data_IF_172217860891
#
_entry.id   IF_172217860891
#
_cell.length_a   1.000
_cell.length_b   1.000
_cell.length_c   1.000
_cell.angle_alpha   90.00
_cell.angle_beta   90.00
_cell.angle_gamma   90.00
#
_symmetry.space_group_name_H-M   'P 1'
#
loop_
_entity.id
_entity.type
_entity.pdbx_description
1 polymer ?
#
# COMPACT_ATOMS: atom_id res chain seq x y z
N UNK A 1 44.30 27.70 -18.70
CA UNK A 1 43.11 26.83 -18.87
C UNK A 1 43.47 25.92 -17.54
N UNK A 2 42.93 26.03 -16.65
CA UNK A 2 42.93 25.58 -15.18
C UNK A 2 42.21 25.52 -14.15
N UNK A 3 41.02 26.18 -14.52
CA UNK A 3 40.01 26.69 -13.44
C UNK A 3 38.59 26.42 -14.20
N UNK A 4 38.14 25.25 -14.81
CA UNK A 4 36.74 25.13 -15.02
C UNK A 4 36.66 23.49 -14.87
N UNK A 5 37.41 22.87 -14.05
CA UNK A 5 37.33 21.04 -13.94
C UNK A 5 37.31 21.14 -12.82
N UNK A 6 36.32 22.31 -11.90
CA UNK A 6 35.69 21.92 -10.28
C UNK A 6 34.41 21.72 -9.92
N UNK A 7 33.91 22.02 -11.42
CA UNK A 7 31.99 22.09 -10.81
C UNK A 7 31.46 21.20 -11.53
N UNK A 8 32.44 19.91 -12.20
CA UNK A 8 31.30 18.21 -12.14
C UNK A 8 31.16 17.63 -10.96
N UNK A 9 31.61 18.25 -9.99
CA UNK A 9 31.18 16.94 -8.09
C UNK A 9 30.73 16.82 -7.04
N UNK A 10 29.21 18.40 -7.53
CA UNK A 10 28.45 18.03 -6.60
C UNK A 10 26.69 18.24 -6.79
N UNK A 11 26.41 16.81 -7.63
CA UNK A 11 25.26 17.47 -7.11
C UNK A 11 24.75 15.78 -7.51
N UNK A 12 25.06 14.38 -6.91
CA UNK A 12 24.90 13.56 -7.36
C UNK A 12 23.67 12.73 -5.72
N UNK A 13 23.15 13.87 -5.15
CA UNK A 13 22.45 13.67 -4.28
C UNK A 13 20.87 12.63 -4.68
N UNK A 14 21.15 11.41 -5.11
CA UNK A 14 20.44 11.11 -6.01
C UNK A 14 18.93 10.62 -5.00
N UNK A 15 18.19 11.70 -5.33
CA UNK A 15 16.58 11.65 -5.09
C UNK A 15 16.52 9.89 -5.67
N UNK A 16 16.03 9.32 -4.97
CA UNK A 16 15.16 7.89 -5.36
C UNK A 16 13.87 8.41 -5.63
N UNK A 17 13.57 8.27 -6.78
CA UNK A 17 12.94 8.52 -7.34
C UNK A 17 11.47 7.59 -7.31
N UNK A 18 10.58 8.45 -7.29
CA UNK A 18 8.83 7.30 -6.70
C UNK A 18 8.62 6.46 -7.70
N UNK A 19 9.32 6.89 -9.05
CA UNK A 19 9.45 5.92 -10.02
C UNK A 19 10.41 5.04 -9.76
N UNK A 20 11.79 5.00 -9.47
CA UNK A 20 11.91 3.70 -9.26
C UNK A 20 11.71 2.62 -8.16
N UNK A 21 10.87 3.03 -7.39
CA UNK A 21 10.34 1.86 -6.63
C UNK A 21 9.17 1.66 -7.37
N UNK A 22 8.62 1.92 -8.49
CA UNK A 22 7.60 0.91 -9.49
C UNK A 22 8.25 0.13 -10.56
N UNK A 23 9.32 0.16 -10.89
CA UNK A 23 10.17 -0.11 -11.93
C UNK A 23 10.54 -1.79 -11.15
N UNK A 24 10.31 -2.35 -10.53
CA UNK A 24 10.31 -3.64 -10.42
C UNK A 24 9.08 -4.40 -10.31
N UNK A 25 9.34 -4.46 -11.78
CA UNK A 25 8.06 -5.87 -12.15
C UNK A 25 7.20 -6.72 -10.83
N UNK A 26 6.26 -6.10 -10.07
CA UNK A 26 6.00 -7.21 -9.34
C UNK A 26 5.46 -8.58 -9.64
N UNK A 27 5.78 -9.39 -9.24
CA UNK A 27 4.85 -10.46 -9.75
C UNK A 27 4.06 -10.90 -9.02
N UNK A 28 2.90 -11.40 -9.25
CA UNK A 28 1.77 -11.63 -8.91
C UNK A 28 2.13 -13.03 -7.67
N UNK A 29 1.72 -12.28 -6.39
CA UNK A 29 1.86 -13.17 -5.29
C UNK A 29 3.34 -12.52 -4.25
N UNK A 30 3.95 -11.15 -4.70
CA UNK A 30 5.26 -11.26 -4.67
C UNK A 30 4.85 -9.95 -3.25
N UNK A 31 5.60 -10.01 -1.88
CA UNK A 31 5.39 -8.97 -0.99
C UNK A 31 6.57 -8.33 -0.87
N UNK A 32 5.84 -6.75 -0.94
CA UNK A 32 6.87 -5.70 -0.97
C UNK A 32 7.13 -5.18 0.86
N UNK A 33 8.04 -4.21 0.67
CA UNK A 33 8.84 -4.42 1.84
C UNK A 33 8.16 -3.12 2.96
N UNK A 34 6.89 -3.00 3.58
CA UNK A 34 6.37 -1.63 4.25
C UNK A 34 7.09 -0.23 5.04
N UNK A 35 8.33 -1.36 5.41
CA UNK A 35 9.40 -0.44 6.17
C UNK A 35 9.93 0.24 5.25
N UNK A 36 10.22 -0.27 3.69
CA UNK A 36 10.91 0.90 2.96
C UNK A 36 10.15 2.14 2.61
N UNK A 37 8.83 1.36 2.02
CA UNK A 37 7.97 2.33 1.63
C UNK A 37 7.69 3.68 2.93
N UNK A 38 7.37 3.06 4.22
CA UNK A 38 7.54 3.71 5.15
C UNK A 38 8.29 4.76 5.55
N UNK A 39 9.59 4.70 5.40
CA UNK A 39 10.98 5.65 5.26
C UNK A 39 10.77 6.64 4.74
N UNK A 40 9.80 7.06 3.29
CA UNK A 40 9.65 8.13 2.76
C UNK A 40 8.86 9.00 3.69
N UNK A 41 8.26 8.44 4.84
CA UNK A 41 7.73 9.59 5.55
C UNK A 41 8.02 9.39 6.94
N UNK A 42 8.73 8.70 7.34
CA UNK A 42 9.63 8.77 8.62
C UNK A 42 11.04 7.88 8.24
N UNK A 43 12.20 8.41 7.97
CA UNK A 43 12.88 7.60 7.82
C UNK A 43 13.89 6.98 9.07
N UNK A 44 13.46 7.69 10.68
CA UNK A 44 13.95 7.23 11.70
C UNK A 44 12.73 6.24 12.37
N UNK A 45 11.30 6.11 12.18
CA UNK A 45 10.76 5.17 13.02
C UNK A 45 9.91 4.57 11.84
N UNK A 46 10.16 4.18 11.19
CA UNK A 46 9.56 3.62 9.66
C UNK A 46 8.22 2.85 10.12
N UNK A 47 8.77 1.96 11.42
CA UNK A 47 7.59 1.13 12.03
C UNK A 47 6.50 1.75 12.63
N UNK A 48 6.74 2.87 13.14
CA UNK A 48 5.57 3.49 13.95
C UNK A 48 4.77 3.90 13.09
N UNK A 49 4.92 4.29 11.80
CA UNK A 49 4.39 4.75 10.62
C UNK A 49 3.02 3.17 9.82
N UNK A 50 4.02 2.50 9.95
CA UNK A 50 2.95 0.97 10.08
C UNK A 50 1.78 0.63 10.72
N UNK A 51 2.54 0.72 11.77
CA UNK A 51 1.26 0.69 12.90
C UNK A 51 0.57 2.08 13.33
N UNK A 52 0.72 3.30 13.07
CA UNK A 52 0.11 4.36 12.59
C UNK A 52 -1.25 4.09 11.73
N UNK A 53 -0.83 3.67 10.15
CA UNK A 53 -1.59 3.05 9.26
C UNK A 53 -2.93 1.91 9.71
N UNK A 54 -2.46 0.69 10.26
CA UNK A 54 -2.93 0.05 10.59
C UNK A 54 -3.98 0.00 11.94
N UNK A 55 -3.60 1.69 12.44
CA UNK A 55 -5.00 1.92 13.25
C UNK A 55 -5.62 2.48 12.61
N UNK A 56 -6.08 2.74 11.44
CA UNK A 56 -7.38 3.58 10.89
C UNK A 56 -8.38 2.44 10.81
N UNK A 57 -9.72 2.97 10.76
CA UNK A 57 -10.72 1.97 10.48
C UNK A 57 -10.96 1.47 8.81
N UNK A 58 -10.56 2.23 7.66
CA UNK A 58 -10.61 2.05 6.49
C UNK A 58 -9.45 1.26 6.06
N UNK A 59 -8.36 1.26 6.90
CA UNK A 59 -7.12 -0.16 6.90
C UNK A 59 -7.84 -1.11 7.03
N UNK A 60 -8.19 -1.44 7.94
CA UNK A 60 -8.85 -2.49 8.70
C UNK A 60 -9.85 -3.22 7.78
N UNK A 61 -11.06 -2.41 7.49
CA UNK A 61 -11.55 -2.93 6.56
C UNK A 61 -11.15 -3.58 5.31
N UNK A 62 -9.99 -2.47 4.30
CA UNK A 62 -9.32 -3.19 3.51
C UNK A 62 -8.74 -3.88 3.35
N UNK A 63 -7.61 -4.03 4.62
CA UNK A 63 -7.22 -5.74 5.20
C UNK A 63 -8.61 -6.56 4.69
N UNK A 64 -9.52 -6.59 5.59
CA UNK A 64 -10.71 -7.67 6.24
C UNK A 64 -11.04 -8.00 4.73
N UNK A 65 -11.37 -6.70 3.99
CA UNK A 65 -11.93 -7.59 2.60
C UNK A 65 -10.96 -8.08 1.71
N UNK A 66 -9.69 -7.62 2.10
CA UNK A 66 -8.18 -7.84 0.66
C UNK A 66 -8.53 -9.40 1.33
N UNK A 67 -8.27 -10.43 2.43
CA UNK A 67 -8.56 -11.50 3.08
C UNK A 67 -9.21 -11.80 2.59
N UNK A 68 -10.59 -11.45 2.81
CA UNK A 68 -11.94 -12.41 2.54
C UNK A 68 -11.06 -12.81 0.79
N UNK A 69 -11.47 -11.68 0.05
CA UNK A 69 -11.12 -12.18 -1.27
C UNK A 69 -9.92 -13.31 -1.61
N UNK A 70 -9.40 -13.25 -1.00
CA UNK A 70 -7.90 -14.35 -1.47
C UNK A 70 -6.88 -14.75 -0.40
N UNK A 71 -7.48 -15.48 0.68
CA UNK A 71 -7.17 -16.15 2.16
C UNK A 71 -8.46 -16.94 1.94
N UNK A 72 -8.75 -18.30 1.55
CA UNK A 72 -9.64 -19.03 2.07
C UNK A 72 -9.52 -19.44 3.70
N UNK A 73 -8.46 -19.25 4.17
CA UNK A 73 -8.45 -19.70 5.93
C UNK A 73 -8.40 -18.27 6.54
N UNK A 74 -9.03 -17.68 6.01
CA UNK A 74 -8.98 -15.97 6.67
C UNK A 74 -10.66 -16.20 7.99
N UNK A 75 -10.27 -16.11 9.21
CA UNK A 75 -10.85 -16.39 10.21
C UNK A 75 -12.17 -15.08 10.34
N UNK A 76 -12.93 -15.02 9.62
CA UNK A 76 -14.14 -13.88 9.25
C UNK A 76 -14.90 -13.73 10.64
N UNK A 77 -15.06 -14.64 11.44
CA UNK A 77 -15.50 -14.47 12.82
C UNK A 77 -14.84 -13.74 13.87
N UNK A 78 -13.49 -14.09 13.56
CA UNK A 78 -12.42 -13.24 14.93
C UNK A 78 -12.02 -12.04 13.81
N UNK A 79 -12.17 -11.78 12.39
CA UNK A 79 -12.53 -10.44 12.43
C UNK A 79 -13.02 -9.62 12.86
N UNK A 80 -14.26 -10.08 12.58
CA UNK A 80 -15.50 -9.45 13.33
C UNK A 80 -15.57 -8.58 14.52
N UNK A 81 -15.06 -9.64 15.68
CA UNK A 81 -14.46 -9.34 16.77
C UNK A 81 -13.66 -8.60 16.77
N UNK A 82 -12.09 -8.83 16.06
CA UNK A 82 -11.21 -7.30 15.95
C UNK A 82 -11.25 -6.45 15.53
N UNK A 83 -12.51 -6.33 14.89
CA UNK A 83 -13.28 -4.72 14.48
C UNK A 83 -13.83 -4.04 15.04
N UNK A 84 -14.65 -4.56 16.15
CA UNK A 84 -15.27 -4.11 17.04
C UNK A 84 -14.15 -3.60 18.03
N UNK A 85 -13.20 -4.72 18.61
CA UNK A 85 -11.98 -3.95 19.25
C UNK A 85 -11.34 -3.24 19.03
N UNK A 86 -11.29 -2.69 17.57
CA UNK A 86 -10.44 -1.30 17.11
C UNK A 86 -11.40 -0.55 16.84
N UNK A 87 -12.76 -0.69 17.06
CA UNK A 87 -13.48 0.88 17.12
C UNK A 87 -13.31 1.23 19.16
N UNK A 88 -13.11 0.05 19.65
CA UNK A 88 -13.37 0.32 21.02
C UNK A 88 -11.78 0.85 21.49
N UNK A 89 -10.50 0.30 21.00
CA UNK A 89 -9.38 0.67 21.46
C UNK A 89 -8.05 0.53 20.45
N UNK A 90 -7.97 1.33 19.90
CA UNK A 90 -7.10 1.54 18.32
C UNK A 90 -5.55 1.45 18.66
N UNK A 91 -5.27 1.64 20.06
CA UNK A 91 -3.91 1.55 20.75
C UNK A 91 -2.78 -0.05 20.55
N UNK A 92 -4.39 -0.95 20.60
CA UNK A 92 -3.78 -2.82 20.52
C UNK A 92 -3.34 -2.96 19.23
N UNK A 93 -3.38 -2.26 18.28
CA UNK A 93 -3.57 -2.58 16.71
C UNK A 93 -2.03 -2.78 16.33
N UNK A 94 -1.41 -3.98 16.21
CA UNK A 94 -0.25 -4.18 15.19
C UNK A 94 -0.26 -5.07 14.39
N UNK A 95 0.21 -4.97 13.01
CA UNK A 95 0.21 -6.41 12.40
C UNK A 95 0.75 -7.65 12.96
N UNK A 96 1.42 -7.87 13.70
CA UNK A 96 1.05 -9.48 14.45
C UNK A 96 -0.22 -9.40 15.13
N UNK A 97 -0.31 -8.77 15.87
CA UNK A 97 -2.26 -9.16 16.59
C UNK A 97 -2.94 -9.42 15.35
N UNK A 98 -2.81 -8.57 14.27
CA UNK A 98 -3.88 -8.94 13.36
C UNK A 98 -3.50 -10.44 12.77
N UNK A 99 -2.46 -10.57 12.51
CA UNK A 99 -1.92 -11.95 11.85
C UNK A 99 -2.53 -13.03 12.33
N UNK A 100 -1.93 -12.90 14.04
CA UNK A 100 -2.12 -14.07 15.09
C UNK A 100 -3.90 -14.62 15.32
N UNK A 101 -4.38 -13.16 15.26
CA UNK A 101 -6.06 -13.14 15.40
C UNK A 101 -6.76 -13.71 14.23
N UNK A 102 -6.72 -13.06 13.49
CA UNK A 102 -7.40 -13.64 11.56
C UNK A 102 -6.58 -14.46 11.39
N UNK A 103 -5.52 -14.92 11.59
CA UNK A 103 -4.83 -16.09 10.19
C UNK A 103 -4.57 -15.21 8.77
N UNK A 104 -4.26 -13.92 8.76
CA UNK A 104 -4.29 -12.91 7.92
C UNK A 104 -3.10 -13.14 7.23
N UNK A 105 -3.05 -13.26 5.52
CA UNK A 105 -1.86 -13.68 4.79
C UNK A 105 -1.38 -12.80 4.08
N UNK A 106 -2.18 -11.56 3.76
CA UNK A 106 -1.79 -10.47 2.75
C UNK A 106 -0.44 -9.69 4.00
N UNK A 107 -0.03 -9.71 4.99
CA UNK A 107 0.60 -9.06 5.84
C UNK A 107 1.37 -10.32 6.50
N UNK A 108 3.18 -10.25 6.02
CA UNK A 108 4.25 -11.11 7.00
C UNK A 108 5.35 -10.04 7.57
N UNK A 109 5.28 -10.56 8.66
CA UNK A 109 6.58 -10.49 9.53
C UNK A 109 7.55 -11.31 9.43
N UNK A 110 9.10 -10.49 9.02
CA UNK A 110 9.88 -11.61 8.64
C UNK A 110 11.44 -11.08 9.95
N UNK A 111 12.05 -11.83 10.34
CA UNK A 111 12.86 -11.56 11.11
C UNK A 111 14.54 -11.35 10.56
N UNK A 112 15.32 -11.08 11.25
CA UNK A 112 16.88 -10.86 10.41
C UNK A 112 16.75 -9.89 9.39
N UNK A 113 17.78 -10.16 8.64
CA UNK A 113 18.35 -8.78 7.72
C UNK A 113 17.49 -8.94 6.46
N UNK A 114 16.83 -7.77 6.39
CA UNK A 114 16.11 -7.40 5.50
C UNK A 114 14.62 -8.40 6.08
N UNK A 115 14.65 -8.15 7.41
CA UNK A 115 13.39 -8.22 8.50
C UNK A 115 12.59 -6.94 8.13
N UNK A 116 11.35 -7.09 9.10
CA UNK A 116 10.49 -6.22 9.22
C UNK A 116 8.85 -6.43 8.53
N UNK A 117 8.05 -5.52 8.10
CA UNK A 117 7.14 -5.62 8.12
C UNK A 117 6.38 -5.84 6.44
N UNK A 118 6.18 -6.91 5.76
CA UNK A 118 6.19 -6.99 4.12
C UNK A 118 4.50 -7.12 4.06
N UNK A 119 4.06 -6.67 3.00
CA UNK A 119 2.81 -6.50 2.59
C UNK A 119 2.53 -7.46 1.00
N UNK A 120 1.31 -7.89 0.85
CA UNK A 120 1.54 -8.24 -0.85
C UNK A 120 1.43 -7.17 -1.74
N UNK A 121 1.44 -7.18 -3.02
CA UNK A 121 1.93 -5.99 -3.46
C UNK A 121 0.52 -4.66 -3.43
N UNK A 122 -0.88 -5.56 -3.89
CA UNK A 122 -2.05 -4.84 -3.70
C UNK A 122 -2.41 -3.89 -2.58
N UNK A 123 -1.65 -4.47 -1.12
CA UNK A 123 -1.92 -4.23 0.25
C UNK A 123 -0.46 -2.82 0.16
N UNK A 124 0.50 -3.28 -0.22
CA UNK A 124 1.48 -2.57 -0.30
C UNK A 124 1.28 -1.41 -1.35
N UNK A 125 0.72 -1.34 -2.39
CA UNK A 125 -0.07 -0.25 -3.17
C UNK A 125 -1.06 0.89 -2.67
N UNK A 126 -1.69 0.12 -1.73
CA UNK A 126 -2.47 0.78 -0.94
C UNK A 126 -1.57 1.98 0.31
N UNK A 127 -1.45 0.89 0.57
CA UNK A 127 -0.26 1.59 2.01
C UNK A 127 0.65 2.76 0.80
N UNK A 128 1.44 2.46 0.24
CA UNK A 128 1.71 3.60 -0.62
C UNK A 128 1.12 4.55 -1.14
N UNK A 129 -0.31 4.58 -1.50
CA UNK A 129 -0.89 5.15 -1.33
C UNK A 129 -2.03 6.45 -0.66
N UNK A 130 -1.47 5.94 0.71
CA UNK A 130 -2.27 6.27 1.86
C UNK A 130 -0.69 7.12 2.37
N UNK A 131 0.28 7.12 1.99
CA UNK A 131 1.55 7.44 2.34
C UNK A 131 1.54 8.95 1.70
N UNK A 132 1.69 8.96 0.56
CA UNK A 132 1.50 10.09 -0.42
C UNK A 132 0.69 10.26 -1.25
N UNK A 133 -0.08 11.46 -1.14
CA UNK A 133 -1.38 12.08 -2.25
C UNK A 133 -0.99 12.00 -3.52
N UNK A 134 0.53 12.62 -4.13
CA UNK A 134 0.83 12.52 -5.15
C UNK A 134 1.31 11.07 -5.82
N UNK A 135 1.17 10.15 -5.24
CA UNK A 135 1.66 8.62 -5.78
C UNK A 135 -0.42 8.41 -5.95
N UNK A 136 -1.18 8.53 -4.76
CA UNK A 136 -2.47 8.04 -4.76
C UNK A 136 -2.62 8.92 -6.07
N UNK A 137 -2.85 9.94 -6.64
CA UNK A 137 -3.20 11.19 -7.72
C UNK A 137 -2.32 10.53 -8.81
N UNK A 138 -1.02 9.92 -9.07
CA UNK A 138 -0.56 9.58 -10.04
C UNK A 138 -1.23 8.34 -10.46
N UNK A 139 -1.76 7.13 -9.67
CA UNK A 139 -2.14 5.51 -9.81
C UNK A 139 -3.97 6.31 -10.28
N UNK A 140 -4.47 7.26 -9.97
CA UNK A 140 -5.88 7.35 -10.48
C UNK A 140 -5.66 8.06 -12.19
N UNK A 141 -4.38 8.38 -12.16
CA UNK A 141 -4.60 9.00 -13.62
C UNK A 141 -3.92 7.72 -14.25
N UNK A 142 -3.47 7.45 -13.79
CA UNK A 142 -2.51 6.19 -14.97
C UNK A 142 -3.75 5.06 -14.92
N UNK A 143 -4.75 4.73 -13.87
CA UNK A 143 -5.95 3.95 -13.97
C UNK A 143 -7.23 4.13 -15.17
N UNK A 144 -6.77 5.75 -15.08
CA UNK A 144 -7.99 6.30 -16.37
C UNK A 144 -7.75 6.17 -17.60
N UNK A 145 -6.09 6.44 -17.94
CA UNK A 145 -5.09 6.71 -19.22
C UNK A 145 -5.57 5.35 -19.72
N UNK A 146 -5.04 4.01 -19.25
CA UNK A 146 -5.44 2.65 -19.53
C UNK A 146 -6.81 2.41 -19.83
N UNK A 147 -7.60 3.07 -19.27
CA UNK A 147 -9.30 3.06 -19.36
C UNK A 147 -9.35 3.61 -20.38
N UNK A 148 -9.13 4.59 -20.83
CA UNK A 148 -9.12 5.44 -22.23
C UNK A 148 -8.47 4.71 -23.33
N UNK A 149 -7.03 4.56 -23.39
CA UNK A 149 -6.45 3.13 -24.11
C UNK A 149 -7.15 1.51 -24.25
N UNK A 150 -7.91 1.23 -23.64
CA UNK A 150 -8.90 -0.35 -23.76
C UNK A 150 -9.85 0.50 -24.14
N UNK A 151 -10.01 1.36 -24.98
CA UNK A 151 -12.12 1.81 -25.02
C UNK A 151 -11.78 3.04 -26.32
N UNK A 152 -10.84 3.16 -26.41
CA UNK A 152 -10.94 4.18 -27.30
C UNK A 152 -11.51 5.12 -27.64
N UNK A 153 -12.37 5.27 -28.72
CA UNK A 153 -13.14 6.91 -29.01
C UNK A 153 -14.72 6.28 -28.37
N UNK A 154 -14.57 4.52 -28.11
CA UNK A 154 -16.26 4.16 -27.88
C UNK A 154 -16.62 4.80 -26.25
N UNK A 155 -17.56 5.46 -26.82
CA UNK A 155 -18.31 6.15 -25.15
C UNK A 155 -18.50 5.83 -23.90
N UNK A 156 -17.65 5.44 -23.17
CA UNK A 156 -16.80 5.10 -21.69
C UNK A 156 -16.88 6.02 -20.98
N UNK A 157 -17.32 6.15 -19.94
CA UNK A 157 -17.74 7.02 -18.98
C UNK A 157 -16.68 6.44 -17.48
N UNK A 158 -16.48 7.07 -16.50
CA UNK A 158 -15.87 6.82 -15.51
C UNK A 158 -17.49 6.54 -14.77
N UNK A 159 -19.31 7.04 -14.96
CA UNK A 159 -19.92 7.14 -15.03
C UNK A 159 -20.66 5.42 -14.54
N UNK A 160 -20.97 5.04 -15.75
CA UNK A 160 -20.48 3.82 -16.36
C UNK A 160 -19.88 2.49 -15.72
N UNK A 161 -18.86 2.82 -15.51
CA UNK A 161 -17.90 1.51 -14.79
C UNK A 161 -18.17 1.65 -13.30
N UNK A 162 -18.26 3.09 -12.30
CA UNK A 162 -19.33 2.50 -10.85
C UNK A 162 -20.11 2.05 -11.12
N UNK A 163 -21.49 2.17 -11.69
CA UNK A 163 -22.57 1.91 -11.80
C UNK A 163 -22.53 -0.29 -12.30
N UNK A 164 -21.32 -0.74 -12.74
CA UNK A 164 -21.46 -2.02 -13.53
C UNK A 164 -20.44 -2.43 -12.10
N UNK A 165 -19.50 -1.84 -11.16
CA UNK A 165 -18.87 -2.39 -10.01
C UNK A 165 -20.10 -2.38 -9.15
N UNK A 166 -20.75 -2.02 -8.98
CA UNK A 166 -22.02 -2.05 -7.87
C UNK A 166 -21.66 -1.35 -6.77
N UNK A 167 -20.79 -0.16 -7.02
CA UNK A 167 -20.37 0.89 -5.95
C UNK A 167 -21.87 1.40 -5.82
N UNK A 168 -22.72 1.10 -5.66
CA UNK A 168 -24.48 2.37 -5.12
C UNK A 168 -23.97 2.48 -4.01
N UNK A 169 -23.68 3.64 -4.12
CA UNK A 169 -23.32 4.82 -2.64
C UNK A 169 -24.62 4.97 -2.13
N UNK A 170 -24.52 4.04 -1.11
CA UNK A 170 -25.31 3.94 0.01
C UNK A 170 -25.44 4.59 1.03
#
# INVERSE_FOLDING_TARGET
MRHLASIQKTSETKSTSEADLMNNRSKKGEYLSLIEIARYKNPTEPKAVVESWMRQQDTIEFLGMWEYLNNPNFKLDQFEEFKKEAEANAFLFSPKKWIDATGATGLMIRAGRGGGIHAHSDIALQFACWISVEFKMYMIKEFLHLKEDEHGASGWTAKSEFANIGIVMK
#
